data_IF_542762320970
#
_entry.id   IF_542762320970
#
_cell.length_a   1.000
_cell.length_b   1.000
_cell.length_c   1.000
_cell.angle_alpha   90.00
_cell.angle_beta   90.00
_cell.angle_gamma   90.00
#
_symmetry.space_group_name_H-M   'P 1'
#
loop_
_entity.id
_entity.type
_entity.pdbx_description
1 polymer ?
#
# COMPACT_ATOMS: atom_id res chain seq x y z
N UNK A 1 14.56 -23.70 20.95
CA UNK A 1 14.23 -23.61 20.28
C UNK A 1 12.94 -23.49 19.95
N UNK A 2 12.36 -22.31 19.48
CA UNK A 2 11.14 -21.46 19.29
C UNK A 2 10.84 -21.86 18.24
N UNK A 3 9.73 -22.70 17.98
CA UNK A 3 9.13 -22.79 16.71
C UNK A 3 8.53 -21.40 16.33
N UNK A 4 8.91 -20.58 15.17
CA UNK A 4 8.17 -19.77 14.63
C UNK A 4 6.84 -19.56 13.86
N UNK A 5 5.50 -20.03 14.97
CA UNK A 5 3.94 -19.79 14.61
C UNK A 5 3.99 -17.93 14.81
N UNK A 6 5.02 -17.09 15.06
CA UNK A 6 4.50 -15.55 14.42
C UNK A 6 5.23 -15.55 12.99
N UNK A 7 4.77 -15.68 11.73
CA UNK A 7 4.42 -15.45 10.52
C UNK A 7 3.13 -14.25 10.21
N UNK A 8 2.81 -14.06 11.73
CA UNK A 8 1.86 -12.99 11.58
C UNK A 8 1.85 -12.37 10.62
N UNK A 9 0.94 -12.23 9.54
CA UNK A 9 0.55 -11.05 8.87
C UNK A 9 1.05 -9.94 8.59
N UNK A 10 2.28 -9.45 8.09
CA UNK A 10 2.51 -8.09 8.52
C UNK A 10 1.48 -7.30 8.54
N UNK A 11 1.51 -6.38 9.37
CA UNK A 11 0.92 -5.16 9.56
C UNK A 11 0.15 -4.32 8.57
N UNK A 12 1.57 -4.15 7.86
CA UNK A 12 1.57 -3.23 6.17
C UNK A 12 0.66 -4.02 5.30
N UNK A 13 0.86 -5.67 5.49
CA UNK A 13 -0.25 -6.23 3.97
C UNK A 13 -1.47 -6.34 4.63
N UNK A 14 -1.90 -6.36 5.97
CA UNK A 14 -3.28 -6.33 6.63
C UNK A 14 -3.82 -4.90 5.80
N UNK A 15 -3.24 -3.72 6.05
CA UNK A 15 -3.61 -2.62 5.79
C UNK A 15 -3.30 -2.06 4.31
N UNK A 16 -2.65 -2.89 3.84
CA UNK A 16 -3.05 -2.64 1.95
C UNK A 16 -4.40 -3.48 1.65
N UNK A 17 -4.46 -4.35 2.20
CA UNK A 17 -5.51 -5.21 1.66
C UNK A 17 -6.81 -4.63 2.32
N UNK A 18 -6.72 -3.88 3.54
CA UNK A 18 -7.82 -2.73 3.93
C UNK A 18 -7.81 -1.44 3.06
N UNK A 19 -7.29 -1.07 2.44
CA UNK A 19 -7.39 0.02 1.60
C UNK A 19 -7.78 -0.45 0.31
N UNK A 20 -7.11 -1.50 -0.25
CA UNK A 20 -8.02 -2.72 -1.63
C UNK A 20 -9.64 -2.69 -1.10
N UNK A 21 -10.04 -2.90 -0.32
CA UNK A 21 -11.39 -3.49 0.53
C UNK A 21 -12.37 -1.77 -0.08
N UNK A 22 -11.62 -0.64 1.27
CA UNK A 22 -12.08 0.56 0.69
C UNK A 22 -12.18 0.79 -0.28
N UNK A 23 -11.13 0.92 -1.22
CA UNK A 23 -11.18 1.21 -3.00
C UNK A 23 -12.45 0.68 -3.45
N UNK A 24 -12.82 -0.46 -3.24
CA UNK A 24 -13.21 -1.30 -3.96
C UNK A 24 -14.61 -1.10 -3.69
N UNK A 25 -15.01 -0.74 -2.58
CA UNK A 25 -16.77 -0.22 -2.20
C UNK A 25 -16.86 0.95 -2.71
N UNK A 26 -15.90 2.35 -2.81
CA UNK A 26 -16.31 3.31 -3.13
C UNK A 26 -16.50 3.43 -4.39
N UNK A 27 -15.58 2.55 -5.66
CA UNK A 27 -15.93 2.11 -6.68
C UNK A 27 -17.68 1.74 -7.30
N UNK A 28 -17.51 0.34 -6.19
CA UNK A 28 -18.68 -0.12 -6.30
C UNK A 28 -20.41 0.52 -5.64
N UNK A 29 -20.16 1.62 -4.69
CA UNK A 29 -21.11 2.48 -4.33
C UNK A 29 -22.43 2.58 -5.19
N UNK A 30 -23.38 2.10 -4.42
CA UNK A 30 -24.70 2.12 -5.43
C UNK A 30 -25.42 1.07 -6.02
N UNK A 31 -24.02 -0.08 -6.06
CA UNK A 31 -24.34 -1.23 -6.80
C UNK A 31 -24.62 -2.31 -5.90
N UNK A 32 -25.53 -3.25 -6.08
CA UNK A 32 -25.34 -4.42 -5.56
C UNK A 32 -24.59 -5.15 -4.67
N UNK A 33 -23.23 -5.08 -5.29
CA UNK A 33 -22.29 -6.16 -5.25
C UNK A 33 -21.57 -4.91 -3.80
N UNK A 34 -22.10 -3.75 -3.52
CA UNK A 34 -21.25 -2.94 -2.39
C UNK A 34 -21.49 -3.42 -1.14
N UNK A 35 -22.83 -4.11 -1.11
CA UNK A 35 -23.17 -4.68 0.26
C UNK A 35 -22.06 -5.59 0.51
N UNK A 36 -21.61 -6.66 -0.39
CA UNK A 36 -20.77 -7.20 -0.14
C UNK A 36 -19.00 -7.26 -0.16
N UNK A 37 -19.07 -6.21 -0.72
CA UNK A 37 -18.01 -5.50 -0.13
C UNK A 37 -17.51 -4.67 1.03
N UNK A 38 -18.74 -4.44 1.64
CA UNK A 38 -18.88 -3.80 3.14
C UNK A 38 -18.48 -4.99 4.26
N UNK A 39 -19.44 -6.02 4.02
CA UNK A 39 -19.24 -7.13 4.73
C UNK A 39 -17.89 -7.57 4.94
N UNK A 40 -17.06 -7.86 3.38
CA UNK A 40 -15.69 -8.12 3.39
C UNK A 40 -14.64 -7.15 4.48
N UNK A 41 -15.16 -5.73 3.98
CA UNK A 41 -14.00 -5.20 5.57
C UNK A 41 -14.20 -5.03 6.29
N UNK A 42 -15.74 -5.25 6.96
CA UNK A 42 -16.04 -5.65 8.04
C UNK A 42 -15.46 -6.58 8.74
N UNK A 43 -15.52 -7.61 8.30
CA UNK A 43 -14.98 -8.85 8.30
C UNK A 43 -13.49 -9.00 8.70
N UNK A 44 -12.78 -7.94 7.65
CA UNK A 44 -11.09 -8.29 7.43
C UNK A 44 -10.50 -7.20 8.96
N UNK A 45 -11.65 -6.13 9.46
CA UNK A 45 -11.68 -5.44 10.48
C UNK A 45 -11.60 -6.55 11.42
N UNK A 46 -12.48 -7.39 11.62
CA UNK A 46 -13.03 -7.68 12.76
C UNK A 46 -11.56 -9.04 13.06
N UNK A 47 -11.18 -9.69 12.20
CA UNK A 47 -10.41 -10.43 11.69
C UNK A 47 -8.64 -9.84 12.50
N UNK A 48 -8.42 -8.38 12.20
CA UNK A 48 -6.91 -7.88 12.67
C UNK A 48 -7.40 -7.72 13.88
N UNK A 49 -8.31 -7.17 14.69
CA UNK A 49 -8.65 -7.06 15.89
C UNK A 49 -8.39 -8.47 16.77
N UNK A 50 -8.93 -9.84 16.20
CA UNK A 50 -8.46 -10.99 16.60
C UNK A 50 -6.93 -11.41 16.86
N UNK A 51 -5.96 -10.98 15.01
CA UNK A 51 -5.02 -11.00 15.05
C UNK A 51 -3.95 -10.16 16.06
N UNK A 52 -4.41 -9.51 16.98
CA UNK A 52 -4.28 -8.06 17.70
C UNK A 52 -3.29 -6.88 16.39
N UNK A 53 -4.06 -6.56 15.41
CA UNK A 53 -3.17 -5.69 14.39
C UNK A 53 -4.52 -4.90 14.81
N UNK A 54 -3.68 -3.38 15.21
CA UNK A 54 -4.99 -2.44 15.20
C UNK A 54 -4.67 -1.61 13.90
N UNK A 55 -6.08 -0.67 13.51
CA UNK A 55 -5.61 0.07 11.89
C UNK A 55 -4.58 1.31 12.16
N UNK A 56 -4.63 2.22 12.90
CA UNK A 56 -3.60 3.23 12.90
C UNK A 56 -2.03 2.80 13.12
N UNK A 57 -2.09 1.65 14.17
CA UNK A 57 -0.82 1.35 13.95
C UNK A 57 -0.19 0.66 12.51
N UNK A 58 -0.81 -0.28 12.01
CA UNK A 58 -0.92 -0.66 10.91
C UNK A 58 -0.58 0.17 9.53
N UNK A 59 -1.58 1.16 9.83
CA UNK A 59 -1.54 2.55 8.53
C UNK A 59 0.08 2.86 8.83
N UNK A 60 0.16 3.76 10.23
CA UNK A 60 1.55 4.68 10.57
C UNK A 60 2.78 3.58 9.91
N UNK A 61 2.87 1.96 10.34
CA UNK A 61 3.68 1.52 9.67
C UNK A 61 4.32 1.68 8.24
N UNK A 62 2.90 1.05 7.80
CA UNK A 62 2.37 1.15 6.10
C UNK A 62 3.15 2.30 5.70
N UNK A 63 2.71 3.16 6.20
CA UNK A 63 3.21 4.80 5.55
C UNK A 63 4.43 5.10 5.90
N UNK A 64 5.63 4.63 6.64
CA UNK A 64 6.69 4.39 7.28
C UNK A 64 7.55 3.43 6.18
N UNK A 65 6.44 2.52 5.96
CA UNK A 65 7.49 1.61 4.93
C UNK A 65 7.31 1.90 3.61
N UNK A 66 6.36 2.43 3.32
CA UNK A 66 5.88 3.29 1.92
C UNK A 66 7.03 4.21 1.04
N UNK A 67 7.41 4.98 2.10
CA UNK A 67 8.45 5.93 2.30
C UNK A 67 9.66 5.22 1.91
N UNK A 68 10.11 4.21 2.19
CA UNK A 68 11.26 3.25 1.77
C UNK A 68 11.21 2.31 0.85
N UNK A 69 10.29 2.18 -0.01
CA UNK A 69 10.09 1.15 -1.00
C UNK A 69 9.64 1.52 -2.09
N UNK A 70 10.50 1.03 -3.11
CA UNK A 70 10.74 1.57 -4.95
C UNK A 70 9.20 1.63 -5.35
N UNK A 71 8.61 2.19 -6.05
CA UNK A 71 6.96 1.49 -6.19
C UNK A 71 6.98 1.02 -7.60
N UNK A 72 8.50 0.82 -8.48
CA UNK A 72 8.29 -0.18 -9.48
C UNK A 72 8.03 -1.77 -9.09
N UNK A 73 6.67 -1.93 -9.47
CA UNK A 73 6.39 -3.32 -9.06
C UNK A 73 7.85 -4.54 -10.08
N UNK A 74 8.42 -4.04 -11.23
CA UNK A 74 9.35 -5.09 -11.89
C UNK A 74 10.63 -4.24 -10.90
N UNK A 75 10.92 -3.67 -9.73
CA UNK A 75 11.99 -3.05 -9.39
C UNK A 75 12.84 -4.61 -8.14
N UNK A 76 13.66 -5.21 -8.69
CA UNK A 76 14.38 -6.32 -8.20
C UNK A 76 14.06 -6.17 -6.74
N UNK A 77 14.28 -4.78 -6.05
CA UNK A 77 14.41 -4.71 -4.42
C UNK A 77 12.94 -4.16 -4.50
N UNK A 78 12.01 -4.08 -5.17
CA UNK A 78 10.63 -3.36 -5.13
C UNK A 78 9.90 -3.61 -4.13
N UNK A 79 10.21 -4.56 -2.92
CA UNK A 79 9.72 -5.00 -1.64
C UNK A 79 10.27 -5.37 -0.50
N UNK A 80 11.77 -4.24 -0.50
CA UNK A 80 12.53 -3.92 0.49
C UNK A 80 12.97 -2.96 0.87
N UNK A 81 12.78 -2.85 2.27
CA UNK A 81 12.88 -1.22 3.11
C UNK A 81 14.24 -0.90 2.53
N UNK A 82 14.41 0.14 2.17
CA UNK A 82 15.53 0.75 1.71
C UNK A 82 16.42 1.94 2.87
N UNK A 83 17.22 1.83 3.09
CA UNK A 83 17.84 2.41 4.09
C UNK A 83 18.66 3.98 3.72
N UNK A 84 18.54 3.98 2.41
CA UNK A 84 18.98 5.88 1.63
C UNK A 84 17.88 6.00 1.61
N UNK A 85 17.88 7.38 1.32
CA UNK A 85 17.03 8.14 0.20
C UNK A 85 16.47 7.56 -0.84
N UNK A 86 15.18 7.75 -1.66
CA UNK A 86 14.75 7.63 -2.46
C UNK A 86 14.27 8.61 -3.10
N UNK A 87 14.40 8.50 -4.46
CA UNK A 87 13.58 9.48 -5.69
C UNK A 87 12.49 9.73 -5.54
N UNK A 88 12.27 11.20 -4.93
CA UNK A 88 10.60 10.79 -5.23
C UNK A 88 10.28 11.73 -6.84
N UNK A 89 9.01 11.28 -6.67
CA UNK A 89 8.19 11.85 -7.84
C UNK A 89 7.43 12.85 -7.86
N UNK A 90 8.68 13.69 -9.01
CA UNK A 90 8.25 15.21 -8.43
C UNK A 90 6.71 15.43 -8.68
N UNK A 91 5.84 15.02 -9.70
CA UNK A 91 4.69 15.16 -9.80
C UNK A 91 3.46 15.04 -8.45
N UNK A 92 3.01 14.14 -8.04
CA UNK A 92 2.49 13.73 -6.97
C UNK A 92 3.17 14.13 -5.40
N UNK A 93 4.73 14.01 -4.97
CA UNK A 93 5.00 14.03 -4.08
C UNK A 93 5.25 12.79 -3.53
N UNK A 94 4.37 11.60 -3.67
CA UNK A 94 3.59 10.56 -3.30
C UNK A 94 5.18 9.02 -3.54
N UNK A 95 4.89 8.92 -4.74
CA UNK A 95 5.77 7.60 -5.62
C UNK A 95 7.23 7.51 -5.11
N UNK A 96 7.99 6.38 -4.36
CA UNK A 96 9.30 6.77 -4.22
C UNK A 96 10.35 5.66 -5.19
N UNK A 97 11.12 6.15 -5.65
CA UNK A 97 12.31 5.13 -6.70
C UNK A 97 13.51 4.83 -5.95
N UNK A 98 14.50 3.97 -6.50
CA UNK A 98 15.71 3.23 -6.25
C UNK A 98 16.39 4.78 -7.36
N UNK A 99 15.98 4.93 -8.38
CA UNK A 99 16.87 5.75 -9.11
C UNK A 99 15.50 6.13 -10.36
N UNK A 100 15.93 7.31 -11.37
CA UNK A 100 15.45 7.38 -12.56
C UNK A 100 14.80 6.37 -13.25
N UNK A 101 15.71 5.16 -13.62
CA UNK A 101 14.89 3.82 -14.22
C UNK A 101 14.01 2.99 -13.59
N UNK A 102 13.87 3.47 -12.54
CA UNK A 102 12.66 2.35 -11.75
C UNK A 102 11.55 3.33 -12.30
N UNK A 103 11.90 4.99 -11.73
CA UNK A 103 11.08 5.89 -11.98
C UNK A 103 10.27 5.79 -13.71
N UNK A 104 11.56 5.46 -14.65
CA UNK A 104 10.25 5.75 -15.64
C UNK A 104 9.92 4.07 -15.86
N UNK A 105 10.38 3.16 -15.21
CA UNK A 105 9.97 1.75 -15.63
C UNK A 105 8.32 1.61 -14.60
N UNK A 106 8.17 2.51 -13.35
CA UNK A 106 6.84 2.51 -12.73
C UNK A 106 6.05 3.64 -13.18
N UNK A 107 6.70 4.57 -14.08
CA UNK A 107 5.94 5.22 -14.67
C UNK A 107 4.84 4.53 -15.91
N UNK A 108 5.25 3.19 -16.64
CA UNK A 108 4.90 2.58 -17.34
C UNK A 108 3.62 1.37 -16.69
N UNK A 109 4.36 1.42 -15.97
CA UNK A 109 3.70 -0.11 -14.67
C UNK A 109 2.12 0.65 -14.67
N UNK A 110 1.72 2.01 -14.54
CA UNK A 110 0.34 2.33 -13.93
C UNK A 110 0.29 3.98 -13.34
N UNK A 111 1.87 4.22 -12.47
CA UNK A 111 2.43 5.10 -11.85
C UNK A 111 1.90 6.55 -12.04
N UNK A 112 1.64 6.14 -13.80
CA UNK A 112 0.89 7.45 -14.75
C UNK A 112 -0.78 7.47 -14.74
N UNK A 113 -1.33 6.89 -14.07
CA UNK A 113 -2.96 6.57 -13.98
C UNK A 113 -3.20 7.64 -12.53
N UNK A 114 -2.22 7.01 -11.86
CA UNK A 114 -2.19 7.19 -10.39
C UNK A 114 -1.78 8.80 -10.40
N UNK A 115 -0.69 9.56 -10.77
CA UNK A 115 0.00 10.36 -10.45
C UNK A 115 -0.97 11.50 -10.65
N UNK A 116 -1.55 12.30 -9.46
CA UNK A 116 -2.02 13.40 -9.35
C UNK A 116 -0.78 14.95 -9.24
N UNK A 117 -0.63 14.98 -10.09
CA UNK A 117 0.27 16.11 -10.06
C UNK A 117 -0.15 16.97 -9.00
N UNK A 118 0.63 17.58 -8.34
CA UNK A 118 0.55 18.68 -7.76
C UNK A 118 0.67 19.88 -8.71
N UNK A 119 -0.13 20.83 -8.34
CA UNK A 119 -0.42 22.01 -9.34
C UNK A 119 1.55 22.97 -8.97
N UNK A 120 1.67 23.30 -10.17
CA UNK A 120 3.13 24.35 -10.47
C UNK A 120 2.91 25.49 -9.42
N UNK A 121 4.35 25.28 -8.82
CA UNK A 121 4.33 26.53 -7.56
C UNK A 121 4.37 27.47 -8.41
#
# INVERSE_FOLDING_TARGET
>A
MHYGFWSRTKPTLWYTCLLGLRAAAYREHGKPSYQDIQFLEQSWIEWGEKAKIDENSARLQHEAERVRICYSLSCPLGRKLQDRALLVCRGCGEARYCDKVCQKRGWKEGHRESCRRLPAP
#
